data_IF_890026251826
#
_entry.id   IF_890026251826
#
_cell.length_a   1.000
_cell.length_b   1.000
_cell.length_c   1.000
_cell.angle_alpha   90.00
_cell.angle_beta   90.00
_cell.angle_gamma   90.00
#
_symmetry.space_group_name_H-M   'P 1'
#
loop_
_entity.id
_entity.type
_entity.pdbx_description
1 polymer ?
#
# COMPACT_ATOMS: atom_id res chain seq x y z
N UNK A 1 -71.24 -19.02 -27.78
CA UNK A 1 -71.16 -19.63 -29.19
C UNK A 1 -72.09 -18.36 -29.67
N UNK A 2 -71.34 -17.96 -30.60
CA UNK A 2 -72.38 -17.03 -31.67
C UNK A 2 -72.44 -18.08 -33.47
N UNK A 3 -73.72 -18.17 -33.83
CA UNK A 3 -74.01 -19.24 -34.40
C UNK A 3 -73.05 -19.46 -36.22
N UNK A 4 -71.95 -19.04 -36.10
CA UNK A 4 -70.75 -19.36 -37.52
C UNK A 4 -69.24 -19.47 -36.41
N UNK A 5 -69.10 -20.78 -36.49
CA UNK A 5 -67.78 -21.49 -35.58
C UNK A 5 -66.43 -21.05 -35.90
N UNK A 6 -66.33 -19.43 -35.81
CA UNK A 6 -64.89 -18.71 -35.64
C UNK A 6 -65.11 -18.94 -33.89
N UNK A 7 -63.92 -19.57 -33.36
CA UNK A 7 -63.56 -19.28 -32.28
C UNK A 7 -63.18 -17.65 -31.96
N UNK A 8 -63.50 -16.75 -31.19
CA UNK A 8 -63.30 -15.75 -30.47
C UNK A 8 -62.14 -15.83 -30.23
N UNK A 9 -60.95 -15.57 -30.38
CA UNK A 9 -59.57 -15.92 -29.58
C UNK A 9 -59.31 -14.43 -28.74
N UNK A 10 -59.72 -14.68 -27.80
CA UNK A 10 -59.23 -12.78 -27.14
C UNK A 10 -58.08 -12.60 -26.94
N UNK A 11 -57.68 -12.15 -27.58
CA UNK A 11 -55.90 -12.08 -27.34
C UNK A 11 -55.46 -10.51 -26.42
N UNK A 12 -55.13 -11.08 -25.55
CA UNK A 12 -54.70 -9.64 -24.34
C UNK A 12 -53.02 -9.74 -24.06
N UNK A 13 -52.62 -8.77 -24.80
CA UNK A 13 -51.32 -8.19 -25.16
C UNK A 13 -51.01 -7.26 -23.81
N UNK A 14 -50.25 -7.87 -22.93
CA UNK A 14 -49.51 -6.94 -22.07
C UNK A 14 -47.70 -6.68 -22.39
N UNK A 15 -47.60 -5.38 -22.48
CA UNK A 15 -46.12 -5.32 -22.49
C UNK A 15 -45.31 -4.54 -21.31
N UNK A 16 -44.58 -5.04 -20.95
CA UNK A 16 -43.43 -4.43 -19.79
C UNK A 16 -41.97 -4.53 -20.14
N UNK A 17 -41.83 -2.81 -19.04
CA UNK A 17 -40.05 -2.83 -19.76
C UNK A 17 -39.87 -3.88 -18.69
N UNK A 18 -39.08 -4.05 -18.81
CA UNK A 18 -37.62 -5.20 -17.77
C UNK A 18 -35.95 -4.36 -17.90
N UNK A 19 -35.93 -3.65 -16.72
CA UNK A 19 -34.62 -3.18 -17.08
C UNK A 19 -33.86 -4.10 -16.58
N UNK A 20 -32.56 -4.07 -17.37
CA UNK A 20 -31.61 -5.15 -17.30
C UNK A 20 -30.08 -4.39 -16.69
N UNK A 21 -29.76 -5.24 -15.37
CA UNK A 21 -28.44 -4.89 -14.82
C UNK A 21 -27.39 -4.77 -15.88
N UNK A 22 -26.92 -3.42 -16.21
CA UNK A 22 -26.05 -3.23 -16.86
C UNK A 22 -24.45 -3.41 -15.81
N UNK A 23 -23.82 -4.77 -16.36
CA UNK A 23 -22.52 -4.86 -15.66
C UNK A 23 -21.96 -4.44 -16.68
N UNK A 24 -21.30 -2.97 -16.14
CA UNK A 24 -19.94 -2.52 -16.60
C UNK A 24 -18.30 -2.77 -15.73
N UNK A 25 -17.39 -3.43 -16.81
CA UNK A 25 -16.08 -3.79 -16.17
C UNK A 25 -15.26 -2.67 -16.92
N UNK A 26 -14.21 -2.28 -15.93
CA UNK A 26 -13.26 -0.85 -16.60
C UNK A 26 -11.74 -2.01 -16.01
N UNK A 27 -10.68 -1.45 -17.42
CA UNK A 27 -9.56 -2.34 -16.68
C UNK A 27 -8.63 -0.47 -17.20
N UNK A 28 -7.95 -0.40 -16.00
CA UNK A 28 -6.87 0.56 -16.40
C UNK A 28 -5.54 0.10 -16.90
N UNK A 29 -4.58 0.62 -17.51
CA UNK A 29 -4.15 0.03 -17.66
C UNK A 29 -2.87 0.38 -16.90
N UNK A 30 -2.26 -0.12 -15.96
CA UNK A 30 -1.48 0.21 -14.79
C UNK A 30 0.26 0.61 -15.38
N UNK A 31 0.79 -0.50 -16.00
CA UNK A 31 2.09 -0.46 -16.26
C UNK A 31 2.30 -1.53 -17.63
N UNK A 32 3.00 -0.75 -18.77
CA UNK A 32 3.63 -1.53 -19.94
C UNK A 32 4.27 -2.74 -19.60
N UNK A 33 4.80 -2.57 -18.71
CA UNK A 33 6.19 -3.39 -18.65
C UNK A 33 6.81 -4.03 -16.81
N UNK A 34 7.14 -5.17 -17.00
CA UNK A 34 7.69 -5.56 -15.22
C UNK A 34 8.60 -4.70 -14.71
N UNK A 35 8.76 -3.44 -15.07
CA UNK A 35 10.00 -2.49 -14.58
C UNK A 35 8.78 -1.37 -13.93
N UNK A 36 7.72 -0.93 -14.99
CA UNK A 36 6.99 -0.08 -14.57
C UNK A 36 6.17 -0.64 -13.58
N UNK A 37 5.89 -2.16 -13.97
CA UNK A 37 4.41 -2.55 -12.46
C UNK A 37 5.40 -2.08 -11.16
N UNK A 38 6.53 -3.14 -11.46
CA UNK A 38 7.60 -3.00 -9.77
C UNK A 38 7.59 -1.73 -9.48
N UNK A 39 7.77 -0.80 -10.38
CA UNK A 39 7.64 1.02 -9.29
C UNK A 39 6.54 1.53 -9.17
N UNK A 40 5.24 1.39 -9.64
CA UNK A 40 4.15 1.41 -9.34
C UNK A 40 3.86 0.48 -8.16
N UNK A 41 3.55 -0.86 -7.60
CA UNK A 41 3.65 -1.30 -6.65
C UNK A 41 4.56 -0.62 -5.49
N UNK A 42 5.82 -0.34 -6.04
CA UNK A 42 6.85 -0.10 -4.46
C UNK A 42 6.20 1.29 -4.15
N UNK A 43 6.22 1.82 -5.45
CA UNK A 43 5.59 3.57 -4.82
C UNK A 43 4.59 3.35 -4.11
N UNK A 44 3.61 2.58 -4.23
CA UNK A 44 2.41 2.35 -2.87
C UNK A 44 2.82 1.92 -2.13
N UNK A 45 3.68 1.00 -1.64
CA UNK A 45 4.05 -0.12 -0.19
C UNK A 45 4.96 1.01 0.44
N UNK A 46 6.33 1.04 -0.47
CA UNK A 46 7.57 1.74 0.43
C UNK A 46 7.08 2.71 0.80
N UNK A 47 7.46 3.02 2.35
CA UNK A 47 7.38 4.37 2.97
C UNK A 47 8.26 5.64 3.06
N UNK A 48 9.66 4.60 2.72
CA UNK A 48 10.76 4.58 2.55
C UNK A 48 11.86 4.13 1.97
N UNK A 49 12.65 4.84 0.81
CA UNK A 49 13.85 4.10 0.15
C UNK A 49 15.27 4.76 0.54
N UNK A 50 15.80 3.49 0.69
CA UNK A 50 17.42 3.96 0.92
C UNK A 50 17.92 3.82 0.13
N UNK A 51 19.58 4.07 -0.10
CA UNK A 51 20.27 3.28 -0.83
C UNK A 51 21.86 3.08 0.21
N UNK A 52 22.78 2.29 0.48
CA UNK A 52 23.88 2.37 1.07
C UNK A 52 24.66 3.75 0.95
N UNK A 53 24.70 3.66 -0.59
CA UNK A 53 25.64 4.34 -0.99
C UNK A 53 25.09 6.04 -1.01
N UNK A 54 23.77 6.69 -0.20
CA UNK A 54 23.23 7.86 -0.42
C UNK A 54 22.93 7.70 1.23
N UNK A 55 23.81 6.99 2.16
CA UNK A 55 23.70 7.24 3.38
C UNK A 55 24.79 7.83 4.37
N UNK A 56 24.85 8.85 5.32
CA UNK A 56 25.85 8.56 5.93
C UNK A 56 26.58 7.73 6.91
N UNK A 57 27.93 6.94 6.74
CA UNK A 57 28.35 6.10 7.27
C UNK A 57 27.74 5.86 8.61
N UNK A 58 27.93 6.86 9.45
CA UNK A 58 27.57 6.45 11.37
C UNK A 58 25.66 5.75 11.08
N UNK A 59 24.83 6.45 10.41
CA UNK A 59 23.56 5.90 9.78
C UNK A 59 23.61 5.03 9.41
N UNK A 60 24.17 4.52 8.18
CA UNK A 60 24.59 3.15 7.76
C UNK A 60 24.67 2.25 8.34
N UNK A 61 25.94 2.18 9.29
CA UNK A 61 26.35 1.28 10.25
C UNK A 61 25.50 1.42 11.74
N UNK A 62 24.41 2.13 12.10
CA UNK A 62 22.96 2.29 12.88
C UNK A 62 22.33 1.05 12.14
N UNK A 63 21.64 1.49 10.89
CA UNK A 63 20.67 1.08 10.32
C UNK A 63 21.12 -0.70 9.60
N UNK A 64 22.70 -0.70 9.35
CA UNK A 64 22.54 -2.19 9.44
C UNK A 64 23.22 -3.40 10.39
N UNK A 65 23.46 -2.63 11.50
CA UNK A 65 23.34 -3.28 13.03
C UNK A 65 21.75 -3.65 13.21
N UNK A 66 20.90 -2.91 13.12
CA UNK A 66 19.45 -2.76 13.54
C UNK A 66 18.87 -3.92 12.66
N UNK A 67 19.47 -3.77 11.34
CA UNK A 67 18.71 -4.73 10.06
C UNK A 67 19.37 -6.48 10.71
N UNK A 68 20.70 -6.52 11.42
CA UNK A 68 21.47 -8.08 11.61
C UNK A 68 20.83 -8.18 13.26
N UNK A 69 20.54 -7.28 14.00
CA UNK A 69 19.88 -7.73 15.14
C UNK A 69 18.38 -7.51 15.09
N UNK A 70 17.54 -7.40 14.31
CA UNK A 70 16.52 -7.19 13.93
C UNK A 70 15.80 -5.88 15.14
N UNK A 71 16.72 -5.26 15.97
CA UNK A 71 16.35 -3.98 16.73
C UNK A 71 17.73 -3.21 17.03
N UNK A 72 17.49 -2.25 17.03
CA UNK A 72 18.34 -1.20 17.94
C UNK A 72 17.47 -0.13 19.17
N UNK A 73 18.42 -0.23 19.78
CA UNK A 73 17.87 1.12 21.29
C UNK A 73 18.39 1.45 21.61
N UNK A 74 19.07 3.02 22.00
CA UNK A 74 19.52 4.11 22.44
C UNK A 74 18.94 4.32 23.58
N UNK A 75 19.37 4.74 25.16
CA UNK A 75 19.02 5.78 26.01
C UNK A 75 19.05 6.83 25.44
N UNK A 76 18.47 7.90 26.21
CA UNK A 76 19.05 9.19 26.66
C UNK A 76 20.20 9.53 27.00
N UNK A 77 21.39 10.36 26.47
CA UNK A 77 20.57 11.39 25.56
C UNK A 77 21.21 10.68 23.83
N UNK A 78 20.63 10.64 22.97
CA UNK A 78 20.37 10.27 21.94
C UNK A 78 21.51 10.78 21.36
N UNK A 79 21.87 9.60 20.00
CA UNK A 79 23.14 10.43 19.24
C UNK A 79 22.59 11.01 18.13
N UNK A 80 23.10 12.04 17.60
CA UNK A 80 23.06 12.97 16.84
C UNK A 80 22.88 11.64 15.73
N UNK A 81 23.59 10.63 15.13
CA UNK A 81 23.85 9.80 14.15
C UNK A 81 22.32 9.05 14.43
N UNK A 82 22.06 8.73 15.57
CA UNK A 82 20.44 7.72 15.33
C UNK A 82 19.61 8.96 15.07
N UNK A 83 19.62 10.00 15.32
CA UNK A 83 18.40 10.86 15.34
C UNK A 83 18.37 11.22 13.56
N UNK A 84 19.78 11.45 13.32
CA UNK A 84 19.64 11.65 11.44
C UNK A 84 18.94 9.97 11.15
N UNK A 85 19.21 9.57 11.23
CA UNK A 85 18.90 8.02 10.71
C UNK A 85 16.63 8.11 11.16
N UNK A 86 16.71 8.61 11.99
CA UNK A 86 15.51 9.02 12.58
C UNK A 86 14.29 9.63 11.73
N UNK A 87 15.22 10.54 11.11
CA UNK A 87 14.71 11.60 10.11
C UNK A 87 14.76 11.26 8.60
N UNK A 88 15.84 10.38 8.47
CA UNK A 88 15.92 10.07 6.97
C UNK A 88 14.96 8.61 6.98
N UNK A 89 14.51 8.22 7.83
CA UNK A 89 13.18 6.97 8.28
C UNK A 89 12.11 7.89 8.13
N UNK A 90 11.70 9.54 8.13
CA UNK A 90 10.58 9.76 8.50
C UNK A 90 9.67 9.51 9.64
N UNK A 91 10.75 9.38 10.99
CA UNK A 91 10.59 8.88 12.45
C UNK A 91 10.85 9.86 13.12
N UNK A 92 11.83 11.14 13.00
CA UNK A 92 12.37 11.85 13.89
C UNK A 92 11.29 12.93 14.13
N UNK A 93 10.04 12.89 13.96
CA UNK A 93 9.06 13.81 14.38
C UNK A 93 7.78 12.69 15.00
N UNK A 94 8.20 12.08 15.55
CA UNK A 94 7.42 10.91 16.55
C UNK A 94 7.78 10.98 17.44
N UNK A 95 6.93 11.07 18.85
CA UNK A 95 7.02 11.81 19.92
C UNK A 95 6.59 10.36 21.14
N UNK A 96 6.09 8.90 20.25
CA UNK A 96 5.44 7.81 20.95
C UNK A 96 5.75 6.83 20.42
N UNK A 97 5.26 6.25 19.27
CA UNK A 97 5.52 5.36 18.64
C UNK A 97 4.90 5.20 17.16
N UNK A 98 5.67 4.43 16.20
CA UNK A 98 5.25 4.72 14.87
C UNK A 98 5.24 3.22 14.55
N UNK A 99 4.75 2.45 13.90
CA UNK A 99 4.75 0.48 13.20
C UNK A 99 4.38 0.56 12.31
N UNK A 100 4.61 0.17 11.20
CA UNK A 100 4.09 -0.76 10.20
C UNK A 100 4.96 0.03 8.83
N UNK A 101 5.73 0.41 8.82
CA UNK A 101 6.17 1.47 7.81
C UNK A 101 7.12 0.39 7.51
N UNK A 102 7.43 0.70 5.76
CA UNK A 102 7.82 -0.56 5.15
C UNK A 102 9.40 -0.20 4.28
N UNK A 103 10.22 0.18 4.16
CA UNK A 103 11.38 -0.04 4.10
C UNK A 103 12.10 -0.73 2.54
N UNK A 104 12.51 -0.09 1.54
CA UNK A 104 13.53 -0.63 0.62
C UNK A 104 14.71 -0.16 1.54
N UNK A 105 15.77 -0.92 1.18
CA UNK A 105 17.28 -0.96 0.87
C UNK A 105 17.94 -1.72 0.93
N UNK A 106 18.98 -1.45 0.14
CA UNK A 106 20.11 -2.87 -0.33
C UNK A 106 19.27 -3.73 -0.92
N UNK A 107 18.49 -3.68 -1.97
CA UNK A 107 17.89 -4.75 -3.02
C UNK A 107 16.36 -5.97 -1.73
N UNK A 108 16.50 -5.16 -0.45
CA UNK A 108 15.63 -6.20 0.43
C UNK A 108 14.70 -4.83 0.65
N UNK A 109 13.31 -5.92 1.82
CA UNK A 109 12.44 -5.14 1.62
C UNK A 109 12.43 -5.62 3.51
N UNK A 110 11.77 -4.22 4.48
CA UNK A 110 12.19 -4.68 5.74
C UNK A 110 10.84 -3.94 6.22
N UNK A 111 10.10 -4.54 7.11
CA UNK A 111 9.47 -3.80 8.03
C UNK A 111 9.95 -3.28 9.32
N UNK A 112 9.49 -1.57 9.56
CA UNK A 112 10.05 -0.86 10.57
C UNK A 112 9.03 -0.29 11.52
N UNK A 113 9.88 0.25 12.90
CA UNK A 113 9.03 1.20 13.73
C UNK A 113 9.94 1.89 14.47
N UNK A 114 9.11 3.01 15.12
CA UNK A 114 10.17 3.20 16.61
C UNK A 114 9.13 3.06 17.60
N UNK A 115 9.77 3.03 19.09
CA UNK A 115 9.09 2.79 20.34
C UNK A 115 9.25 3.78 21.08
N UNK A 116 9.44 5.02 21.51
CA UNK A 116 9.99 5.58 22.58
C UNK A 116 9.32 5.05 24.21
N UNK A 117 10.40 4.87 25.10
CA UNK A 117 9.94 4.49 26.88
C UNK A 117 9.84 6.36 26.90
N UNK A 118 9.34 6.79 27.90
CA UNK A 118 9.09 7.84 28.75
C UNK A 118 9.05 7.33 29.93
N UNK A 119 10.31 6.85 30.42
CA UNK A 119 10.34 6.01 32.05
C UNK A 119 11.14 7.30 32.67
#
# INVERSE_FOLDING_TARGET
MTDSGAWAYRVDITTEQLTETAHTAFAVEVASSQSDFRKVVFGSRIDTELSPDALPAEPQEILEQAIAEETYTEEAPITEAFERLLDLLGLGAVDTAENGKQLWYNDEFYRYGLYINTN
#
